data_IF_412893733110
#
_entry.id   IF_412893733110
#
_cell.length_a   1.000
_cell.length_b   1.000
_cell.length_c   1.000
_cell.angle_alpha   90.00
_cell.angle_beta   90.00
_cell.angle_gamma   90.00
#
_symmetry.space_group_name_H-M   'P 1'
#
loop_
_entity.id
_entity.type
_entity.pdbx_description
1 polymer ?
#
# COMPACT_ATOMS: atom_id res chain seq x y z
N UNK A 1 -5.15 16.84 21.29
CA UNK A 1 -5.39 16.43 20.69
C UNK A 1 -5.67 17.01 19.01
N UNK A 2 -5.64 18.73 18.76
CA UNK A 2 -5.88 18.78 17.57
C UNK A 2 -4.69 19.41 17.30
N UNK A 3 -3.31 19.69 17.41
CA UNK A 3 -2.30 20.09 17.01
C UNK A 3 -2.26 18.46 16.53
N UNK A 4 -2.76 16.99 16.82
CA UNK A 4 -2.14 15.91 15.53
C UNK A 4 -3.12 15.84 14.76
N UNK A 5 -4.38 16.53 14.61
CA UNK A 5 -5.36 15.84 13.81
C UNK A 5 -5.16 17.10 12.80
N UNK A 6 -4.38 18.47 12.77
CA UNK A 6 -4.08 19.49 12.14
C UNK A 6 -2.82 19.01 11.34
N UNK A 7 -1.76 18.40 11.66
CA UNK A 7 -0.47 18.00 11.19
C UNK A 7 -1.30 16.87 10.49
N UNK A 8 -2.02 15.76 10.68
CA UNK A 8 -2.86 14.46 10.11
C UNK A 8 -3.44 15.53 8.48
N UNK A 9 -4.31 16.76 8.70
CA UNK A 9 -4.37 17.06 7.76
C UNK A 9 -3.83 17.45 6.42
N UNK A 10 -2.74 18.36 7.09
CA UNK A 10 -1.42 19.01 5.81
C UNK A 10 -1.12 17.31 5.55
N UNK A 11 -1.10 16.54 5.70
CA UNK A 11 -0.05 15.61 5.18
C UNK A 11 -1.34 14.78 4.07
N UNK A 12 -2.32 14.74 4.55
CA UNK A 12 -3.85 14.32 3.92
C UNK A 12 -4.15 15.47 2.58
N UNK A 13 -4.03 16.40 2.85
CA UNK A 13 -4.11 17.07 1.89
C UNK A 13 -3.14 17.88 0.88
N UNK A 14 -1.98 17.11 1.12
CA UNK A 14 -0.60 17.29 0.23
C UNK A 14 -0.64 16.09 -0.46
N UNK A 15 -1.53 14.49 -0.44
CA UNK A 15 -1.19 13.64 -0.69
C UNK A 15 -2.98 13.38 -2.17
N UNK A 16 -4.08 14.05 -1.52
CA UNK A 16 -5.25 14.43 -2.34
C UNK A 16 -4.93 15.50 -3.40
N UNK A 17 -4.22 16.56 -3.38
CA UNK A 17 -3.66 17.18 -4.01
C UNK A 17 -2.71 16.68 -5.29
N UNK A 18 -2.06 15.75 -4.79
CA UNK A 18 -1.30 14.85 -6.06
C UNK A 18 -2.02 13.68 -6.48
N UNK A 19 -3.48 13.61 -5.95
CA UNK A 19 -4.26 12.63 -6.25
C UNK A 19 -3.82 11.15 -6.20
N UNK A 20 -2.96 10.50 -4.86
CA UNK A 20 -2.46 9.55 -4.67
C UNK A 20 -3.44 9.05 -4.49
N UNK A 21 -3.47 7.87 -5.27
CA UNK A 21 -4.32 6.27 -5.12
C UNK A 21 -4.32 5.56 -3.70
N UNK A 22 -3.92 5.78 -3.12
CA UNK A 22 -3.07 5.10 -1.63
C UNK A 22 -1.92 5.87 -0.89
N UNK A 23 -1.68 5.87 0.53
CA UNK A 23 -1.00 6.03 1.12
C UNK A 23 -0.46 4.58 2.18
N UNK A 24 1.11 4.18 2.24
CA UNK A 24 1.80 3.08 2.60
C UNK A 24 2.15 3.90 3.86
N UNK A 25 1.60 2.83 4.89
CA UNK A 25 2.29 3.00 6.67
C UNK A 25 3.21 2.05 7.15
N UNK A 26 4.04 1.93 7.44
CA UNK A 26 5.03 1.15 8.59
C UNK A 26 4.52 1.61 9.75
N UNK A 27 4.02 2.15 10.13
CA UNK A 27 3.83 2.32 11.95
C UNK A 27 2.38 2.35 11.91
N UNK A 28 1.91 1.34 13.09
CA UNK A 28 0.54 1.17 13.24
C UNK A 28 0.26 2.69 14.09
N UNK A 29 0.82 3.38 14.72
CA UNK A 29 0.26 4.53 15.05
C UNK A 29 -0.17 5.45 13.88
N UNK A 30 1.11 5.51 12.93
CA UNK A 30 0.41 6.00 11.88
C UNK A 30 -0.82 5.33 10.92
N UNK A 31 -1.32 4.24 11.06
CA UNK A 31 -2.52 4.09 10.24
C UNK A 31 -3.64 4.07 11.27
N UNK A 32 -3.52 4.16 12.75
CA UNK A 32 -4.47 4.70 13.74
C UNK A 32 -4.98 6.41 13.14
N UNK A 33 -3.72 7.29 12.68
CA UNK A 33 -3.71 8.54 12.60
C UNK A 33 -4.20 9.20 11.36
N UNK A 34 -3.92 8.52 9.83
CA UNK A 34 -4.48 8.32 8.49
C UNK A 34 -5.68 7.74 8.21
N UNK A 35 -5.35 6.14 8.78
CA UNK A 35 -6.80 5.37 8.75
C UNK A 35 -8.07 5.66 9.34
N UNK A 36 -8.43 5.13 10.80
CA UNK A 36 -8.96 5.68 11.96
C UNK A 36 -9.55 7.20 11.81
N UNK A 37 -8.54 7.29 12.29
CA UNK A 37 -9.06 9.01 12.68
C UNK A 37 -9.28 10.08 11.56
N UNK A 38 -8.99 9.32 9.58
CA UNK A 38 -9.19 9.75 9.04
C UNK A 38 -10.44 10.69 8.71
N UNK A 39 -11.76 10.05 9.07
CA UNK A 39 -13.19 10.79 9.27
C UNK A 39 -13.43 11.57 10.14
N UNK A 40 -12.56 11.56 11.59
CA UNK A 40 -12.65 12.93 12.42
C UNK A 40 -11.86 13.98 11.89
N UNK A 41 -10.93 14.00 10.92
CA UNK A 41 -10.15 15.08 10.27
C UNK A 41 -11.00 15.52 9.10
N UNK A 42 -11.62 14.61 8.65
CA UNK A 42 -12.83 15.45 7.42
C UNK A 42 -13.57 16.15 7.98
N UNK A 43 -14.40 15.62 9.24
CA UNK A 43 -15.38 15.86 10.18
C UNK A 43 -15.19 17.46 10.60
N UNK A 44 -13.42 17.23 10.95
CA UNK A 44 -13.20 18.60 11.65
C UNK A 44 -13.07 19.92 10.74
N UNK A 45 -12.47 19.61 9.79
CA UNK A 45 -11.81 20.98 8.62
C UNK A 45 -12.76 20.44 7.57
N UNK A 46 -14.28 20.14 8.01
CA UNK A 46 -14.83 20.01 6.42
C UNK A 46 -14.60 19.77 5.16
N UNK A 47 -13.61 18.37 5.11
CA UNK A 47 -12.93 18.30 3.88
C UNK A 47 -13.14 16.79 3.87
N UNK A 48 -13.02 15.91 3.09
CA UNK A 48 -12.89 14.64 2.22
C UNK A 48 -11.71 14.26 1.83
N UNK A 49 -11.16 12.79 1.99
CA UNK A 49 -10.03 13.00 1.03
C UNK A 49 -10.29 10.76 0.66
N UNK A 50 -11.17 10.08 1.39
CA UNK A 50 -11.29 9.09 0.72
C UNK A 50 -10.13 8.34 0.36
N UNK A 51 -9.31 8.25 1.07
CA UNK A 51 -7.93 8.10 0.86
C UNK A 51 -7.27 6.52 1.60
N UNK A 52 -7.10 5.22 0.68
CA UNK A 52 -6.99 4.43 1.87
C UNK A 52 -5.99 4.24 1.86
N UNK A 53 -5.53 3.47 3.53
CA UNK A 53 -4.30 3.61 4.22
C UNK A 53 -3.68 2.45 4.44
N UNK A 54 -3.27 1.77 3.57
CA UNK A 54 -2.19 0.38 3.77
C UNK A 54 -1.01 0.12 4.77
N UNK A 55 -1.02 -0.99 5.33
CA UNK A 55 -0.06 -1.45 5.72
C UNK A 55 0.97 -1.70 5.20
N UNK A 56 2.58 -1.59 4.80
CA UNK A 56 3.37 -2.21 4.28
C UNK A 56 3.21 -3.64 3.75
N UNK A 57 2.91 -4.60 4.75
CA UNK A 57 3.02 -5.79 4.64
C UNK A 57 1.80 -6.47 3.73
N UNK A 58 0.61 -5.35 3.79
CA UNK A 58 -0.27 -5.39 2.64
C UNK A 58 -0.37 -5.34 1.56
N UNK A 59 0.94 -3.84 1.30
CA UNK A 59 1.28 -3.62 0.27
C UNK A 59 2.21 -5.28 -0.59
N UNK A 60 3.46 -5.22 0.36
CA UNK A 60 4.40 -6.21 -0.17
C UNK A 60 3.55 -7.58 -0.12
N UNK A 61 2.11 -7.91 0.10
CA UNK A 61 1.64 -9.36 -0.12
C UNK A 61 1.22 -8.67 -1.68
N UNK A 62 0.82 -7.94 -1.57
CA UNK A 62 -0.16 -7.48 -2.92
C UNK A 62 1.11 -7.33 -4.43
N UNK A 63 2.33 -7.51 -3.49
CA UNK A 63 3.11 -6.72 -4.75
C UNK A 63 3.99 -8.95 -5.02
N UNK A 64 3.94 -9.35 -4.56
CA UNK A 64 3.90 -10.84 -4.17
C UNK A 64 2.92 -11.48 -4.88
N UNK A 65 1.98 -11.28 -5.35
CA UNK A 65 0.71 -12.04 -6.08
C UNK A 65 0.00 -12.41 -4.71
N UNK A 66 -0.01 -12.33 -3.51
CA UNK A 66 -0.98 -13.28 -2.20
C UNK A 66 -2.35 -12.38 -2.70
N UNK A 67 -3.74 -13.25 -2.93
CA UNK A 67 -5.05 -13.20 -3.09
C UNK A 67 -5.10 -11.44 -1.95
N UNK A 68 -6.40 -10.72 -2.76
CA UNK A 68 -6.40 -9.75 -1.60
C UNK A 68 -7.17 -10.06 -0.04
N UNK A 69 -7.93 -11.30 -0.44
CA UNK A 69 -9.30 -11.32 0.55
C UNK A 69 -8.22 -12.29 1.66
N UNK A 70 -7.02 -12.68 1.30
CA UNK A 70 -5.77 -12.82 2.79
C UNK A 70 -5.33 -11.89 3.26
N UNK A 71 -5.54 -10.43 2.65
CA UNK A 71 -4.39 -9.43 3.18
C UNK A 71 -5.27 -8.51 3.94
N UNK A 72 -6.50 -8.90 4.31
CA UNK A 72 -7.74 -8.32 5.19
C UNK A 72 -7.97 -7.26 5.12
N UNK A 73 -7.98 -6.32 3.49
CA UNK A 73 -8.11 -4.90 3.51
C UNK A 73 -9.72 -4.89 3.76
N UNK A 74 -10.56 -5.86 4.66
CA UNK A 74 -11.88 -5.46 5.37
C UNK A 74 -11.40 -4.96 6.69
N UNK A 75 -10.33 -4.85 7.08
CA UNK A 75 -10.13 -3.99 8.78
C UNK A 75 -9.48 -2.37 8.19
N UNK A 76 -9.47 -1.99 6.88
CA UNK A 76 -8.84 -0.74 6.65
C UNK A 76 -10.13 0.24 6.99
N UNK A 77 -10.06 1.05 7.37
CA UNK A 77 -11.56 2.17 7.61
C UNK A 77 -11.79 2.36 6.56
N UNK A 78 -10.81 3.07 5.37
CA UNK A 78 -11.24 3.43 3.65
C UNK A 78 -11.02 2.04 3.22
N UNK A 79 -12.22 1.59 2.42
CA UNK A 79 -11.70 0.27 1.63
C UNK A 79 -11.02 0.81 0.55
N UNK A 80 -9.93 -0.06 0.42
CA UNK A 80 -9.01 0.00 -1.42
C UNK A 80 -9.82 -0.35 -2.67
N UNK A 81 -11.02 -0.17 -2.67
CA UNK A 81 -11.91 -0.59 -3.72
C UNK A 81 -11.54 -0.67 -4.86
N UNK A 82 -11.53 0.54 -5.65
CA UNK A 82 -10.83 0.92 -6.72
C UNK A 82 -9.43 0.66 -6.92
N UNK A 83 -9.01 0.33 -6.33
CA UNK A 83 -7.35 -0.02 -6.45
C UNK A 83 -7.27 -1.25 -6.57
N UNK A 84 -7.44 -2.56 -5.56
CA UNK A 84 -7.88 -3.77 -5.99
C UNK A 84 -8.48 -4.12 -6.97
N UNK A 85 -9.65 -3.33 -7.69
CA UNK A 85 -10.09 -3.73 -9.02
C UNK A 85 -9.11 -3.82 -10.25
N UNK A 86 -8.20 -2.87 -10.14
CA UNK A 86 -7.73 -2.75 -11.34
C UNK A 86 -6.02 -3.56 -11.13
N UNK A 87 -5.66 -4.64 -10.82
CA UNK A 87 -5.26 -5.74 -11.02
C UNK A 87 -6.09 -6.82 -11.57
N UNK A 88 -4.76 -6.83 -12.83
CA UNK A 88 -4.53 -8.47 -13.23
C UNK A 88 -3.52 -9.01 -12.06
N UNK A 89 -4.09 -10.19 -12.04
CA UNK A 89 -3.21 -11.25 -11.03
C UNK A 89 -2.40 -11.81 -11.62
N UNK A 90 -1.09 -11.15 -11.44
CA UNK A 90 0.45 -11.51 -12.24
C UNK A 90 0.76 -12.98 -11.30
N UNK A 91 0.74 -13.82 -11.98
CA UNK A 91 0.73 -15.29 -11.58
C UNK A 91 2.39 -15.57 -10.78
N UNK A 92 2.14 -15.74 -9.62
CA UNK A 92 3.43 -16.77 -9.07
C UNK A 92 4.66 -16.51 -10.08
N UNK A 93 4.65 -17.85 -10.77
CA UNK A 93 5.68 -18.17 -11.86
C UNK A 93 5.83 -16.87 -13.02
N UNK A 94 5.38 -15.80 -13.20
CA UNK A 94 5.43 -14.64 -14.60
C UNK A 94 6.11 -13.82 -13.43
N UNK A 95 5.80 -13.18 -12.63
CA UNK A 95 6.96 -13.04 -11.07
C UNK A 95 7.97 -13.30 -11.02
N UNK A 96 7.77 -14.85 -10.63
CA UNK A 96 9.84 -15.41 -10.58
C UNK A 96 10.35 -15.05 -12.10
N UNK A 97 9.50 -15.25 -12.74
CA UNK A 97 10.06 -15.00 -14.22
C UNK A 97 10.88 -13.51 -14.04
N UNK A 98 10.06 -12.50 -14.45
CA UNK A 98 10.31 -11.41 -14.28
C UNK A 98 11.76 -10.88 -13.18
N UNK A 99 11.49 -11.67 -11.88
CA UNK A 99 12.60 -11.56 -10.68
C UNK A 99 13.73 -11.81 -11.32
N UNK A 100 13.91 -13.11 -12.08
CA UNK A 100 14.73 -13.61 -12.56
C UNK A 100 15.79 -12.98 -13.90
N UNK A 101 14.64 -12.27 -14.63
CA UNK A 101 15.22 -11.70 -16.16
C UNK A 101 15.87 -10.20 -15.27
N UNK A 102 15.28 -9.55 -14.28
CA UNK A 102 15.63 -8.03 -14.01
C UNK A 102 17.06 -8.47 -13.15
N UNK A 103 16.75 -9.39 -11.92
CA UNK A 103 17.87 -9.17 -10.65
C UNK A 103 18.48 -10.66 -10.72
N UNK A 104 18.04 -11.22 -11.35
CA UNK A 104 18.71 -12.85 -11.43
C UNK A 104 20.50 -13.30 -11.91
N UNK A 105 20.71 -13.16 -10.87
CA UNK A 105 22.33 -13.64 -10.90
C UNK A 105 22.84 -14.41 -12.74
N UNK A 106 23.26 -13.92 -13.37
CA UNK A 106 24.33 -14.62 -14.58
C UNK A 106 24.81 -15.76 -13.27
N UNK A 107 24.22 -16.77 -13.47
CA UNK A 107 24.75 -18.05 -12.96
C UNK A 107 25.94 -18.51 -13.80
N UNK A 108 27.36 -18.05 -14.23
CA UNK A 108 28.34 -18.67 -14.16
C UNK A 108 28.57 -19.68 -13.97
N UNK A 109 28.29 -20.52 -15.35
CA UNK A 109 28.34 -22.21 -15.07
C UNK A 109 29.43 -22.69 -14.76
N UNK A 110 29.64 -23.27 -13.78
CA UNK A 110 30.80 -24.45 -13.18
C UNK A 110 31.03 -25.19 -14.25
N UNK A 111 31.97 -24.64 -15.30
CA UNK A 111 32.94 -25.26 -15.82
C UNK A 111 33.19 -25.61 -15.27
N UNK A 112 33.26 -27.38 -15.33
CA UNK A 112 34.12 -28.80 -14.77
C UNK A 112 35.33 -28.18 -15.65
N UNK A 113 35.87 -28.18 -14.14
CA UNK A 113 37.58 -28.39 -14.35
C UNK A 113 37.75 -29.60 -13.15
N UNK A 114 37.81 -30.57 -13.91
CA UNK A 114 38.85 -32.12 -14.10
C UNK A 114 37.94 -33.00 -13.08
#
# INVERSE_FOLDING_TARGET
>A
EDIALKMAKTKLDNLKEKKADAMISICPFCSVMYDSNQKTVEKNFETEYNLPVLYYTQALGLAMGIPSDELEFRRNRIKPKEMLFRRNRIKPKEMLQRFNEKYGEKTEKTEKVK
#
